data_IF_150170750823
#
_entry.id   IF_150170750823
#
_cell.length_a   1.000
_cell.length_b   1.000
_cell.length_c   1.000
_cell.angle_alpha   90.00
_cell.angle_beta   90.00
_cell.angle_gamma   90.00
#
_symmetry.space_group_name_H-M   'P 1'
#
loop_
_entity.id
_entity.type
_entity.pdbx_description
1 polymer ?
#
# COMPACT_ATOMS: atom_id res chain seq x y z
N UNK A 1 26.72 33.03 -31.58
CA UNK A 1 25.35 32.43 -31.24
C UNK A 1 25.71 30.91 -31.90
N UNK A 2 25.18 29.81 -31.70
CA UNK A 2 25.27 28.95 -32.07
C UNK A 2 24.09 28.36 -32.70
N UNK A 3 23.47 27.96 -33.50
CA UNK A 3 22.00 26.93 -33.99
C UNK A 3 22.70 25.86 -34.48
N UNK A 4 23.33 24.72 -33.89
CA UNK A 4 23.11 23.40 -33.63
C UNK A 4 21.56 23.20 -34.48
N UNK A 5 21.35 23.38 -35.49
CA UNK A 5 20.43 22.20 -35.81
C UNK A 5 20.77 21.29 -36.69
N UNK A 6 20.67 20.09 -35.72
CA UNK A 6 20.78 18.89 -36.07
C UNK A 6 19.26 18.20 -36.73
N UNK A 7 19.02 18.75 -38.23
CA UNK A 7 18.26 18.28 -38.83
C UNK A 7 18.66 16.57 -39.05
N UNK A 8 17.48 15.78 -38.14
CA UNK A 8 17.52 14.37 -38.68
C UNK A 8 17.28 14.48 -40.19
N UNK A 9 18.19 13.54 -40.87
CA UNK A 9 18.28 13.59 -42.55
C UNK A 9 17.78 12.19 -42.87
N UNK A 10 16.10 12.68 -42.90
CA UNK A 10 15.15 11.18 -43.13
C UNK A 10 16.04 10.50 -44.85
N UNK A 11 15.88 9.48 -44.71
CA UNK A 11 16.25 8.27 -45.66
C UNK A 11 16.43 9.35 -47.42
N UNK A 12 17.35 9.81 -47.82
CA UNK A 12 17.58 10.52 -49.17
C UNK A 12 17.42 9.22 -49.67
N UNK A 13 16.37 9.25 -50.80
CA UNK A 13 16.76 7.99 -51.81
C UNK A 13 17.52 8.47 -53.01
N UNK A 14 18.18 7.61 -53.65
CA UNK A 14 19.03 7.77 -54.91
C UNK A 14 18.38 7.18 -56.27
N UNK A 15 18.48 8.07 -57.02
CA UNK A 15 18.48 7.40 -58.81
C UNK A 15 19.53 6.90 -59.34
N UNK A 16 19.76 5.76 -59.27
CA UNK A 16 21.38 5.94 -60.67
C UNK A 16 20.51 5.77 -62.00
N UNK A 17 21.49 6.29 -63.30
CA UNK A 17 20.98 6.57 -64.06
C UNK A 17 22.09 6.36 -65.03
N UNK A 18 21.64 5.07 -65.95
CA UNK A 18 22.71 4.34 -66.92
C UNK A 18 22.27 5.03 -68.19
N UNK A 19 23.15 5.62 -69.33
CA UNK A 19 22.90 5.99 -70.54
C UNK A 19 23.64 4.31 -71.63
N UNK A 20 22.80 3.90 -72.23
CA UNK A 20 24.02 2.24 -72.84
C UNK A 20 24.69 3.15 -74.20
N UNK A 21 24.76 4.73 -74.46
CA UNK A 21 25.75 4.94 -75.19
C UNK A 21 27.28 4.80 -74.93
N UNK A 22 28.27 4.84 -76.13
CA UNK A 22 29.68 5.11 -75.58
C UNK A 22 29.96 6.91 -75.35
N UNK A 23 29.36 8.07 -75.39
CA UNK A 23 30.19 8.97 -75.46
C UNK A 23 29.91 9.72 -74.06
N UNK A 24 30.96 11.16 -73.38
CA UNK A 24 31.19 10.82 -72.43
C UNK A 24 30.37 12.44 -72.09
N UNK A 25 30.26 12.66 -71.08
CA UNK A 25 29.98 14.07 -70.31
C UNK A 25 30.42 14.81 -69.17
N UNK A 26 30.42 15.98 -68.90
CA UNK A 26 30.70 16.82 -67.91
C UNK A 26 29.81 16.76 -66.83
N UNK A 27 30.10 16.90 -65.79
CA UNK A 27 29.13 16.42 -65.00
C UNK A 27 27.71 17.82 -64.87
N UNK A 28 28.22 18.97 -64.89
CA UNK A 28 27.01 19.72 -65.22
C UNK A 28 26.24 20.00 -66.57
N UNK A 29 27.07 18.92 -67.35
CA UNK A 29 26.04 18.85 -68.61
C UNK A 29 25.15 17.77 -68.60
N UNK A 30 25.32 16.31 -67.47
CA UNK A 30 24.68 15.64 -67.57
C UNK A 30 23.27 15.95 -66.01
N UNK A 31 23.98 16.63 -65.25
CA UNK A 31 22.72 17.55 -64.18
C UNK A 31 21.67 18.43 -65.59
N UNK A 32 22.56 19.10 -66.38
CA UNK A 32 21.23 19.98 -67.44
C UNK A 32 20.06 19.15 -67.76
N UNK A 33 21.24 17.74 -68.69
CA UNK A 33 20.32 16.76 -69.34
C UNK A 33 19.29 16.14 -68.19
N UNK A 34 19.71 16.16 -66.97
CA UNK A 34 18.43 15.28 -66.21
C UNK A 34 17.72 16.32 -65.95
N UNK A 35 17.78 17.61 -65.80
CA UNK A 35 16.87 18.86 -65.22
C UNK A 35 15.95 18.87 -66.88
N UNK A 36 16.37 18.82 -67.66
CA UNK A 36 15.97 18.98 -68.80
C UNK A 36 14.40 17.75 -69.03
N UNK A 37 14.96 16.95 -68.82
CA UNK A 37 13.90 15.33 -69.15
C UNK A 37 12.92 15.50 -67.99
N UNK A 38 13.45 16.20 -66.54
CA UNK A 38 12.14 16.60 -65.33
C UNK A 38 11.29 17.26 -65.62
N UNK A 39 12.02 18.74 -66.44
CA UNK A 39 11.34 19.17 -67.11
C UNK A 39 9.99 19.35 -68.09
N UNK A 40 10.58 18.46 -69.24
CA UNK A 40 9.69 17.82 -70.01
C UNK A 40 8.54 17.26 -69.30
N UNK A 41 8.25 16.61 -68.33
CA UNK A 41 7.56 15.91 -68.08
C UNK A 41 6.95 16.54 -67.52
N UNK A 42 7.22 17.16 -66.29
CA UNK A 42 6.57 17.85 -65.15
C UNK A 42 6.50 19.21 -65.46
N UNK A 43 6.90 20.21 -66.54
CA UNK A 43 7.16 21.67 -67.17
C UNK A 43 8.09 22.15 -65.44
N UNK A 44 7.37 23.64 -65.35
CA UNK A 44 8.31 24.00 -64.62
C UNK A 44 7.85 23.59 -62.66
N UNK A 45 6.95 23.23 -63.51
CA UNK A 45 6.43 22.61 -61.35
C UNK A 45 7.33 21.50 -61.09
N UNK A 46 8.30 20.52 -62.12
CA UNK A 46 9.04 19.30 -61.81
C UNK A 46 10.31 19.66 -60.96
N UNK A 47 11.38 19.10 -60.15
CA UNK A 47 12.10 19.22 -59.03
C UNK A 47 13.61 19.73 -59.92
N UNK A 48 14.41 20.77 -59.46
CA UNK A 48 15.59 21.02 -60.17
C UNK A 48 16.13 19.90 -59.35
N UNK A 49 17.28 19.07 -59.48
CA UNK A 49 17.91 18.23 -59.14
C UNK A 49 19.31 18.54 -59.45
N UNK A 50 20.07 18.08 -58.10
CA UNK A 50 21.68 18.17 -58.62
C UNK A 50 21.93 17.05 -58.65
N UNK A 51 22.75 16.68 -59.58
CA UNK A 51 23.66 15.39 -59.82
C UNK A 51 24.31 15.13 -58.68
N UNK A 52 24.80 14.05 -57.93
CA UNK A 52 25.57 13.67 -56.90
C UNK A 52 27.09 13.12 -57.39
N UNK A 53 27.06 12.89 -57.83
CA UNK A 53 27.92 12.41 -58.97
C UNK A 53 28.01 11.80 -60.19
N UNK A 54 29.02 12.04 -61.05
CA UNK A 54 28.72 11.29 -62.56
C UNK A 54 29.96 10.53 -63.07
N UNK A 55 30.17 9.19 -63.27
CA UNK A 55 31.72 8.51 -63.53
C UNK A 55 31.36 8.51 -65.12
N UNK A 56 31.90 9.30 -65.76
CA UNK A 56 32.48 9.39 -67.24
C UNK A 56 33.06 8.10 -67.95
N UNK A 57 33.56 7.21 -67.08
CA UNK A 57 34.11 6.03 -67.79
C UNK A 57 33.30 4.90 -67.97
N UNK A 58 32.16 4.95 -67.05
CA UNK A 58 30.81 3.79 -67.08
C UNK A 58 29.33 4.81 -67.65
N UNK A 59 29.54 6.13 -68.14
CA UNK A 59 28.45 6.76 -68.72
C UNK A 59 27.32 6.38 -67.27
N UNK A 60 27.60 6.52 -66.62
CA UNK A 60 26.58 6.28 -64.95
C UNK A 60 26.56 7.72 -64.39
N UNK A 61 25.44 8.38 -63.74
CA UNK A 61 25.08 9.14 -62.88
C UNK A 61 24.15 9.15 -61.65
N UNK A 62 24.84 9.78 -60.66
CA UNK A 62 23.88 9.50 -59.57
C UNK A 62 22.72 10.90 -59.14
N UNK A 63 21.96 10.72 -58.65
CA UNK A 63 20.63 12.07 -58.04
C UNK A 63 20.54 11.64 -56.83
N UNK A 64 20.71 12.49 -56.33
CA UNK A 64 20.10 12.47 -54.70
C UNK A 64 19.40 13.56 -54.14
N UNK A 65 18.23 13.08 -53.60
CA UNK A 65 16.84 14.31 -53.25
C UNK A 65 16.31 13.26 -52.44
N UNK A 66 15.15 14.76 -52.13
CA UNK A 66 13.73 13.84 -51.12
C UNK A 66 12.96 12.66 -51.39
N UNK A 67 12.33 12.23 -50.40
CA UNK A 67 11.09 11.03 -51.30
C UNK A 67 10.36 11.15 -51.99
N UNK A 68 9.70 12.12 -51.90
CA UNK A 68 8.87 12.63 -53.33
C UNK A 68 9.21 12.69 -54.28
N UNK A 69 10.43 14.14 -54.28
CA UNK A 69 10.95 14.50 -55.72
C UNK A 69 11.71 13.40 -56.38
N UNK A 70 12.70 12.88 -55.71
CA UNK A 70 13.75 11.29 -56.39
C UNK A 70 12.19 10.31 -57.05
N UNK A 71 11.25 10.23 -56.37
CA UNK A 71 9.97 9.83 -56.92
C UNK A 71 9.47 10.37 -58.67
N UNK A 72 9.64 11.85 -58.48
CA UNK A 72 8.93 12.11 -59.38
C UNK A 72 10.51 12.53 -60.63
N UNK A 73 11.47 12.10 -60.41
CA UNK A 73 12.67 12.05 -61.38
C UNK A 73 12.89 10.62 -61.55
N UNK A 74 12.43 10.01 -60.86
CA UNK A 74 12.62 8.58 -61.85
C UNK A 74 11.61 8.59 -62.58
N UNK A 75 10.45 9.01 -62.67
CA UNK A 75 9.00 8.67 -63.02
C UNK A 75 9.30 9.26 -64.39
N UNK A 76 10.01 10.85 -64.67
CA UNK A 76 10.64 11.47 -65.76
C UNK A 76 11.45 10.40 -66.41
N UNK A 77 12.27 10.03 -65.77
CA UNK A 77 13.31 9.06 -66.97
C UNK A 77 13.20 7.92 -67.02
N UNK A 78 12.11 7.01 -66.33
CA UNK A 78 11.50 6.07 -66.53
C UNK A 78 10.52 5.78 -67.23
N UNK A 79 9.62 6.66 -67.29
CA UNK A 79 7.94 6.85 -67.81
C UNK A 79 8.02 6.25 -69.34
N UNK A 80 8.68 6.64 -70.15
CA UNK A 80 8.80 6.03 -71.68
C UNK A 80 10.06 5.03 -72.23
N UNK A 81 11.22 4.70 -71.37
CA UNK A 81 12.45 4.30 -71.23
C UNK A 81 13.31 4.83 -72.51
N UNK A 82 12.74 5.87 -72.99
CA UNK A 82 13.21 6.76 -74.24
C UNK A 82 13.27 8.29 -74.45
N UNK A 83 14.60 8.62 -74.11
CA UNK A 83 14.20 9.96 -73.96
C UNK A 83 15.16 10.80 -75.10
N UNK A 84 14.91 11.93 -75.94
CA UNK A 84 15.27 12.05 -77.19
C UNK A 84 16.02 10.68 -78.07
N UNK A 85 15.02 9.56 -77.80
CA UNK A 85 15.97 8.85 -78.93
C UNK A 85 16.61 7.45 -78.01
N UNK A 86 17.01 7.95 -76.64
CA UNK A 86 18.35 7.54 -76.12
C UNK A 86 17.52 6.72 -74.94
N UNK A 87 17.66 5.26 -75.17
CA UNK A 87 17.58 4.36 -73.76
C UNK A 87 18.04 5.05 -72.78
N UNK A 88 17.04 5.03 -71.37
CA UNK A 88 17.46 5.72 -70.31
C UNK A 88 16.98 4.36 -69.18
N UNK A 89 18.09 3.63 -69.00
CA UNK A 89 17.98 2.65 -67.32
C UNK A 89 18.12 3.79 -66.01
N UNK A 90 16.73 3.68 -65.26
CA UNK A 90 16.80 4.21 -64.01
C UNK A 90 16.40 3.63 -62.94
N UNK A 91 17.18 3.46 -61.79
CA UNK A 91 17.35 2.44 -60.48
C UNK A 91 17.16 3.31 -59.17
N UNK A 92 16.00 2.97 -58.67
CA UNK A 92 16.18 3.08 -57.47
C UNK A 92 17.04 2.26 -56.82
N UNK A 93 17.91 3.35 -55.76
CA UNK A 93 18.80 2.78 -54.87
C UNK A 93 18.56 3.48 -53.43
N UNK A 94 18.90 2.88 -52.17
CA UNK A 94 19.08 3.50 -51.13
C UNK A 94 20.31 4.01 -50.93
N UNK A 95 20.81 5.25 -50.75
CA UNK A 95 22.40 5.07 -50.39
C UNK A 95 22.65 4.64 -49.12
N UNK A 96 23.18 3.76 -48.61
CA UNK A 96 23.49 2.61 -47.75
C UNK A 96 24.56 3.08 -47.61
N UNK A 97 25.48 4.51 -47.82
CA UNK A 97 26.33 5.18 -47.45
C UNK A 97 26.08 5.88 -46.21
N UNK A 98 26.16 4.99 -45.06
CA UNK A 98 26.50 4.90 -44.05
C UNK A 98 26.16 3.77 -43.26
N UNK A 99 27.14 2.80 -43.12
CA UNK A 99 27.17 1.94 -41.95
C UNK A 99 27.45 2.59 -40.90
N UNK A 100 25.97 3.23 -39.98
CA UNK A 100 26.12 3.43 -38.39
C UNK A 100 26.58 2.06 -38.12
N UNK A 101 28.10 2.19 -38.13
CA UNK A 101 28.45 1.27 -36.93
C UNK A 101 28.48 2.39 -35.61
N UNK A 102 27.14 1.62 -35.34
CA UNK A 102 27.00 1.84 -33.62
C UNK A 102 27.67 0.65 -33.13
N UNK A 103 28.88 1.41 -33.14
CA UNK A 103 30.20 0.93 -32.22
C UNK A 103 29.53 0.98 -30.84
N UNK A 104 28.44 0.14 -30.45
CA UNK A 104 28.18 -0.62 -29.01
C UNK A 104 29.55 -1.05 -28.86
N UNK A 105 30.64 -0.27 -28.39
CA UNK A 105 31.48 -0.82 -28.00
C UNK A 105 31.31 -2.27 -27.04
N UNK A 106 32.50 -3.16 -27.39
CA UNK A 106 31.82 -4.69 -26.99
C UNK A 106 31.61 -4.41 -25.19
N UNK A 107 32.32 -3.42 -24.63
CA UNK A 107 31.64 -3.39 -23.28
C UNK A 107 30.42 -2.82 -22.87
N UNK A 108 29.80 -2.15 -23.90
CA UNK A 108 28.33 -1.51 -24.05
C UNK A 108 27.42 -2.45 -24.31
N UNK A 109 27.87 -3.57 -24.95
CA UNK A 109 27.36 -4.60 -25.28
C UNK A 109 27.01 -5.82 -24.15
N UNK A 110 28.18 -5.60 -23.80
CA UNK A 110 28.22 -6.32 -21.81
C UNK A 110 27.62 -5.86 -21.50
N UNK A 111 27.55 -4.49 -21.17
CA UNK A 111 26.80 -4.15 -19.56
C UNK A 111 25.34 -4.37 -20.29
N UNK A 112 24.54 -3.97 -21.68
CA UNK A 112 23.15 -3.75 -21.72
C UNK A 112 22.79 -5.72 -21.22
N UNK A 113 23.72 -6.35 -21.78
CA UNK A 113 23.40 -7.83 -21.08
C UNK A 113 23.33 -7.98 -19.87
N UNK A 114 24.74 -7.64 -19.03
CA UNK A 114 24.85 -7.77 -17.72
C UNK A 114 24.03 -6.99 -16.74
N UNK A 115 24.02 -6.31 -16.99
CA UNK A 115 23.07 -4.82 -15.95
C UNK A 115 21.79 -5.69 -15.98
N UNK A 116 21.25 -6.26 -16.76
CA UNK A 116 19.84 -6.78 -16.18
C UNK A 116 19.67 -8.04 -15.56
N UNK A 117 20.93 -9.09 -16.34
CA UNK A 117 20.81 -10.15 -15.27
C UNK A 117 21.76 -9.91 -14.03
N UNK A 118 22.42 -9.32 -13.91
CA UNK A 118 23.01 -8.58 -12.29
C UNK A 118 21.64 -8.45 -11.56
N UNK A 119 20.68 -7.46 -11.84
CA UNK A 119 19.62 -6.51 -11.27
C UNK A 119 18.45 -7.80 -11.33
N UNK A 120 18.48 -9.38 -12.23
CA UNK A 120 17.80 -10.04 -12.28
C UNK A 120 18.37 -10.85 -10.88
N UNK A 121 19.64 -11.34 -11.15
CA UNK A 121 19.43 -12.18 -9.91
C UNK A 121 19.75 -11.35 -8.49
N UNK A 122 20.31 -10.05 -8.06
CA UNK A 122 19.73 -9.63 -7.47
C UNK A 122 18.36 -9.38 -6.74
N UNK A 123 17.35 -9.10 -7.59
CA UNK A 123 16.10 -9.31 -7.69
C UNK A 123 15.60 -10.90 -7.04
N UNK A 124 15.97 -11.96 -7.16
CA UNK A 124 15.97 -13.50 -7.14
C UNK A 124 16.84 -13.63 -6.20
N UNK A 125 17.60 -13.77 -5.56
CA UNK A 125 18.48 -13.82 -4.42
C UNK A 125 17.55 -12.69 -3.14
N UNK A 126 17.36 -11.37 -3.31
CA UNK A 126 16.43 -10.26 -2.90
C UNK A 126 15.23 -11.31 -2.37
N UNK A 127 14.73 -11.63 -3.25
CA UNK A 127 13.31 -12.65 -3.47
C UNK A 127 13.11 -13.88 -2.86
N UNK A 128 14.04 -14.60 -3.05
CA UNK A 128 14.91 -15.73 -2.34
C UNK A 128 15.12 -15.33 -0.38
N UNK A 129 15.75 -14.70 -0.10
CA UNK A 129 16.35 -13.84 1.13
C UNK A 129 14.76 -13.88 1.47
N UNK A 130 14.13 -13.12 0.95
CA UNK A 130 12.50 -12.31 1.52
C UNK A 130 11.65 -13.55 1.94
N UNK A 131 11.39 -14.89 0.83
CA UNK A 131 10.64 -15.70 1.13
C UNK A 131 11.27 -16.40 1.98
N UNK A 132 11.95 -16.70 2.75
CA UNK A 132 13.12 -17.86 3.35
C UNK A 132 13.12 -17.14 4.94
N UNK A 133 13.01 -15.31 4.94
CA UNK A 133 12.96 -14.91 6.26
C UNK A 133 11.18 -14.53 6.35
N UNK A 134 10.29 -14.85 5.76
CA UNK A 134 8.97 -15.07 6.18
C UNK A 134 8.85 -16.02 6.72
N UNK A 135 7.76 -15.83 8.27
CA UNK A 135 7.38 -17.01 9.16
C UNK A 135 6.50 -17.62 8.59
N UNK A 136 6.24 -18.92 8.31
CA UNK A 136 5.36 -19.75 7.84
C UNK A 136 3.74 -19.60 7.99
N UNK A 137 3.08 -18.97 7.46
CA UNK A 137 1.59 -19.25 7.51
C UNK A 137 0.51 -20.11 8.05
N UNK A 138 0.45 -19.96 9.28
CA UNK A 138 -0.55 -21.43 9.51
C UNK A 138 -1.86 -20.78 9.68
N UNK A 139 -3.51 -21.74 9.07
CA UNK A 139 -4.30 -21.47 9.78
C UNK A 139 -4.50 -21.94 11.16
N UNK A 140 -5.38 -20.93 11.76
CA UNK A 140 -5.59 -21.56 13.14
C UNK A 140 -7.17 -21.55 12.87
N UNK A 141 -7.34 -22.92 13.35
CA UNK A 141 -8.59 -23.77 13.68
C UNK A 141 -9.15 -23.17 14.89
N UNK A 142 -10.53 -22.76 15.18
CA UNK A 142 -11.41 -22.76 16.09
C UNK A 142 -12.18 -23.49 16.85
N UNK A 143 -12.84 -24.66 16.18
CA UNK A 143 -13.69 -25.83 16.58
C UNK A 143 -12.88 -26.31 18.03
N UNK A 144 -13.94 -26.16 18.91
CA UNK A 144 -14.12 -27.05 19.99
C UNK A 144 -12.88 -25.83 20.99
N UNK A 145 -11.89 -24.93 20.67
CA UNK A 145 -11.41 -24.00 21.82
C UNK A 145 -12.45 -23.77 22.92
N UNK A 146 -11.25 -23.69 23.91
CA UNK A 146 -11.71 -22.35 24.70
C UNK A 146 -11.31 -21.00 24.36
N UNK A 147 -12.11 -19.69 24.15
CA UNK A 147 -11.75 -18.48 23.82
C UNK A 147 -12.06 -17.47 25.36
N UNK A 148 -11.40 -17.02 25.51
CA UNK A 148 -11.65 -15.65 26.65
C UNK A 148 -11.48 -14.46 26.22
N UNK A 149 -12.66 -13.67 26.28
CA UNK A 149 -12.54 -12.51 25.63
C UNK A 149 -12.86 -11.23 26.81
N UNK A 150 -11.56 -10.53 27.52
CA UNK A 150 -12.26 -9.25 27.97
C UNK A 150 -12.72 -8.03 27.81
N UNK A 151 -13.45 -7.17 27.97
CA UNK A 151 -14.37 -6.80 27.94
C UNK A 151 -15.66 -7.15 26.82
N UNK A 152 -16.29 -8.40 27.08
CA UNK A 152 -17.07 -9.26 25.84
C UNK A 152 -18.09 -9.13 26.84
N UNK A 153 -18.66 -8.37 27.20
CA UNK A 153 -20.20 -7.84 27.85
C UNK A 153 -20.70 -7.34 26.58
N UNK A 154 -19.97 -5.85 26.02
CA UNK A 154 -20.61 -4.74 25.17
C UNK A 154 -19.61 -4.96 24.04
N UNK A 155 -20.19 -4.25 23.13
CA UNK A 155 -19.17 -3.47 21.94
C UNK A 155 -18.51 -4.67 21.03
N UNK A 156 -17.58 -4.47 20.52
CA UNK A 156 -16.69 -5.59 20.02
C UNK A 156 -16.64 -6.05 20.76
N UNK A 157 -16.03 -6.58 21.82
CA UNK A 157 -15.77 -7.64 22.70
C UNK A 157 -16.79 -8.87 22.70
N UNK A 158 -17.67 -8.05 22.85
CA UNK A 158 -19.46 -9.10 22.30
C UNK A 158 -19.72 -9.69 20.97
N UNK A 159 -19.33 -8.88 20.29
CA UNK A 159 -18.90 -9.45 18.50
C UNK A 159 -18.41 -10.62 18.29
N UNK A 160 -16.97 -10.08 18.95
CA UNK A 160 -15.71 -11.09 18.69
C UNK A 160 -16.01 -12.53 19.70
N UNK A 161 -17.47 -12.78 21.12
CA UNK A 161 -17.01 -13.63 21.31
C UNK A 161 -18.35 -14.71 20.55
N UNK A 162 -19.27 -13.69 19.99
CA UNK A 162 -20.25 -14.24 19.33
C UNK A 162 -19.67 -14.93 18.00
N UNK A 163 -18.98 -14.29 17.40
CA UNK A 163 -18.20 -14.53 16.25
C UNK A 163 -17.29 -16.02 16.65
N UNK A 164 -16.97 -16.09 18.05
CA UNK A 164 -15.95 -17.51 18.34
C UNK A 164 -17.09 -18.46 18.69
N UNK A 165 -18.44 -18.22 19.13
CA UNK A 165 -19.13 -19.21 19.24
C UNK A 165 -19.35 -19.61 17.56
N UNK A 166 -19.88 -19.13 16.92
CA UNK A 166 -20.31 -19.26 15.54
C UNK A 166 -19.31 -20.18 15.02
N UNK A 167 -17.91 -20.11 15.11
CA UNK A 167 -16.78 -20.74 14.80
C UNK A 167 -16.27 -22.17 15.55
N UNK A 168 -17.57 -22.24 16.37
CA UNK A 168 -17.58 -23.43 17.50
C UNK A 168 -16.28 -23.75 18.56
N UNK A 169 -16.44 -22.28 19.43
CA UNK A 169 -15.07 -22.04 20.42
C UNK A 169 -16.50 -22.23 21.79
N UNK A 170 -15.30 -22.75 23.04
CA UNK A 170 -16.42 -22.53 23.85
C UNK A 170 -15.82 -20.88 23.96
N UNK A 171 -16.86 -19.92 25.11
CA UNK A 171 -16.50 -18.60 25.36
C UNK A 171 -16.58 -18.48 26.53
N UNK A 172 -15.56 -17.96 27.47
CA UNK A 172 -15.41 -16.62 28.82
C UNK A 172 -15.55 -15.58 28.48
N UNK A 173 -16.53 -14.84 28.88
CA UNK A 173 -16.55 -13.40 28.40
C UNK A 173 -16.31 -12.37 29.80
N UNK A 174 -15.24 -12.04 30.08
CA UNK A 174 -14.97 -10.85 31.49
C UNK A 174 -15.42 -9.61 31.14
N UNK A 175 -15.92 -8.88 32.41
CA UNK A 175 -16.38 -7.73 32.64
C UNK A 175 -16.59 -7.63 33.90
N UNK A 176 -16.79 -6.12 34.18
CA UNK A 176 -16.97 -5.54 35.64
C UNK A 176 -18.54 -5.73 36.21
N UNK A 177 -18.96 -5.29 35.26
CA UNK A 177 -20.67 -5.24 35.43
C UNK A 177 -21.62 -6.38 35.59
N UNK A 178 -22.11 -7.07 36.29
CA UNK A 178 -22.78 -8.64 36.64
C UNK A 178 -23.90 -8.59 35.72
N UNK A 179 -24.80 -7.34 35.86
CA UNK A 179 -25.96 -7.83 34.51
C UNK A 179 -25.89 -7.55 33.28
N UNK A 180 -24.87 -6.84 32.85
CA UNK A 180 -24.40 -7.01 31.30
C UNK A 180 -23.85 -7.96 31.16
N UNK A 181 -22.61 -8.84 31.89
CA UNK A 181 -22.36 -9.85 31.64
C UNK A 181 -23.64 -11.16 31.13
N UNK A 182 -24.48 -11.03 32.09
CA UNK A 182 -25.29 -12.40 32.50
C UNK A 182 -26.44 -11.92 30.95
N UNK A 183 -26.80 -10.47 30.77
CA UNK A 183 -27.49 -10.59 29.59
C UNK A 183 -26.57 -10.85 27.91
N UNK A 184 -25.07 -10.44 28.19
CA UNK A 184 -24.40 -10.86 27.25
C UNK A 184 -24.49 -12.68 27.29
N UNK A 185 -23.70 -13.10 27.79
CA UNK A 185 -24.03 -14.52 28.27
C UNK A 185 -25.40 -15.17 27.76
N UNK A 186 -26.26 -15.01 28.09
CA UNK A 186 -28.27 -15.34 27.49
C UNK A 186 -27.77 -15.29 25.82
N UNK A 187 -27.15 -13.52 25.24
CA UNK A 187 -27.22 -13.60 23.98
C UNK A 187 -26.63 -14.77 23.47
N UNK A 188 -25.52 -14.84 23.84
CA UNK A 188 -24.52 -15.92 23.25
C UNK A 188 -24.79 -16.93 23.92
N UNK A 189 -25.87 -17.58 24.46
CA UNK A 189 -26.17 -18.84 24.46
C UNK A 189 -27.52 -19.04 23.57
N UNK A 190 -28.26 -18.21 23.12
CA UNK A 190 -28.63 -17.91 22.51
C UNK A 190 -28.92 -18.50 20.90
N UNK A 191 -27.48 -17.59 20.44
CA UNK A 191 -26.91 -17.39 19.18
C UNK A 191 -26.48 -19.02 19.35
N UNK A 192 -25.82 -19.84 20.03
CA UNK A 192 -25.34 -20.95 20.00
C UNK A 192 -26.53 -22.09 19.48
N UNK A 193 -27.77 -21.97 20.49
CA UNK A 193 -28.49 -23.02 20.12
C UNK A 193 -29.40 -22.72 18.69
N UNK A 194 -29.47 -21.26 18.21
CA UNK A 194 -29.99 -21.30 17.36
C UNK A 194 -28.86 -21.74 15.66
N UNK A 195 -27.69 -21.75 16.41
CA UNK A 195 -26.72 -22.63 15.15
C UNK A 195 -26.83 -24.24 15.17
N UNK A 196 -27.22 -24.78 16.11
CA UNK A 196 -27.55 -25.98 16.40
C UNK A 196 -25.99 -26.14 17.10
N UNK A 197 -25.76 -25.49 18.15
CA UNK A 197 -24.17 -25.75 18.08
C UNK A 197 -24.17 -25.77 20.07
N UNK A 198 -23.37 -26.67 20.63
CA UNK A 198 -23.44 -27.08 21.79
C UNK A 198 -22.42 -26.98 22.47
N UNK A 199 -21.85 -25.42 22.35
CA UNK A 199 -20.71 -24.55 22.92
C UNK A 199 -21.26 -23.76 24.12
N UNK A 200 -20.43 -24.23 25.09
CA UNK A 200 -20.47 -23.52 26.32
C UNK A 200 -19.93 -22.12 26.45
N UNK A 201 -21.05 -21.21 27.41
CA UNK A 201 -20.61 -19.53 27.72
C UNK A 201 -20.15 -19.81 28.91
N UNK A 202 -19.95 -18.98 29.23
CA UNK A 202 -19.36 -19.07 30.55
C UNK A 202 -18.81 -16.58 30.64
N UNK A 203 -19.08 -16.72 32.05
CA UNK A 203 -18.74 -14.66 32.56
C UNK A 203 -18.22 -14.66 33.68
N UNK A 204 -17.27 -13.93 34.07
CA UNK A 204 -16.91 -14.03 35.40
C UNK A 204 -16.75 -12.27 35.28
N UNK A 205 -16.62 -11.67 36.64
CA UNK A 205 -16.93 -10.32 36.85
C UNK A 205 -15.51 -10.06 37.61
N UNK A 206 -14.95 -9.24 36.93
CA UNK A 206 -13.54 -9.13 37.34
C UNK A 206 -13.39 -7.78 36.95
N UNK A 207 -13.01 -6.93 37.70
CA UNK A 207 -11.67 -5.94 37.69
C UNK A 207 -10.41 -5.84 36.80
N UNK A 208 -10.36 -5.20 35.75
CA UNK A 208 -9.17 -6.08 35.52
C UNK A 208 -7.43 -5.48 35.82
N UNK A 209 -8.26 -3.90 36.50
CA UNK A 209 -6.96 -2.85 36.77
C UNK A 209 -6.63 -3.63 38.52
N UNK A 210 -7.10 -4.95 38.49
CA UNK A 210 -6.64 -5.66 39.75
C UNK A 210 -5.12 -5.65 39.61
N UNK A 211 -4.93 -6.74 40.87
CA UNK A 211 -3.54 -7.14 40.43
C UNK A 211 -3.48 -8.36 40.04
N UNK A 212 -2.29 -9.17 39.41
CA UNK A 212 -2.02 -10.29 39.15
C UNK A 212 -2.49 -11.38 39.54
N UNK A 213 -2.34 -11.33 40.74
CA UNK A 213 -2.71 -12.67 41.42
C UNK A 213 -4.60 -13.17 41.23
N UNK A 214 -5.54 -12.00 41.30
CA UNK A 214 -6.60 -11.99 41.11
C UNK A 214 -7.14 -11.91 39.64
N UNK A 215 -6.40 -11.34 38.92
CA UNK A 215 -6.89 -11.97 37.38
C UNK A 215 -5.69 -13.46 36.91
N UNK A 216 -5.01 -13.58 38.05
CA UNK A 216 -4.48 -14.98 37.38
C UNK A 216 -5.85 -15.95 38.22
N UNK A 217 -5.96 -16.25 39.33
CA UNK A 217 -7.42 -16.80 39.83
C UNK A 217 -8.09 -17.10 39.00
N UNK A 218 -9.10 -16.07 38.25
CA UNK A 218 -9.89 -15.60 37.55
C UNK A 218 -9.83 -16.63 36.50
N UNK A 219 -8.81 -16.62 35.60
CA UNK A 219 -8.54 -17.39 34.23
C UNK A 219 -7.99 -18.66 34.66
N UNK A 220 -7.69 -18.94 35.90
CA UNK A 220 -7.17 -20.38 36.36
C UNK A 220 -8.53 -20.94 36.56
N UNK A 221 -9.81 -20.36 36.82
CA UNK A 221 -11.38 -20.82 37.02
C UNK A 221 -11.53 -21.16 36.11
N UNK A 222 -11.81 -20.28 35.00
CA UNK A 222 -12.58 -20.38 33.85
C UNK A 222 -11.69 -21.50 32.82
N UNK A 223 -10.27 -21.82 33.15
CA UNK A 223 -9.70 -23.03 32.67
C UNK A 223 -10.34 -24.28 33.20
N UNK A 224 -10.19 -24.12 34.33
CA UNK A 224 -10.61 -25.70 35.04
C UNK A 224 -12.20 -25.71 34.94
N UNK A 225 -13.05 -24.64 34.35
CA UNK A 225 -14.73 -24.98 34.14
C UNK A 225 -14.98 -25.72 32.76
N UNK A 226 -14.07 -25.13 31.45
CA UNK A 226 -14.15 -25.07 30.32
C UNK A 226 -13.08 -25.44 29.31
N UNK A 227 -11.95 -25.82 30.15
CA UNK A 227 -10.69 -26.55 29.58
C UNK A 227 -9.83 -25.50 29.24
N UNK A 228 -8.48 -25.91 28.94
CA UNK A 228 -7.62 -25.49 28.88
C UNK A 228 -7.63 -23.78 27.95
N UNK A 229 -7.11 -22.21 28.18
CA UNK A 229 -7.31 -21.56 27.51
C UNK A 229 -6.56 -21.44 26.18
N UNK A 230 -7.33 -21.77 24.96
CA UNK A 230 -6.31 -21.61 23.78
C UNK A 230 -6.16 -20.03 22.90
N UNK A 231 -7.82 -19.46 23.27
CA UNK A 231 -7.79 -18.03 22.72
C UNK A 231 -7.33 -17.15 23.68
N UNK A 232 -6.97 -16.11 24.00
CA UNK A 232 -7.52 -14.78 24.54
C UNK A 232 -6.98 -13.70 23.80
N UNK A 233 -8.28 -12.82 23.65
CA UNK A 233 -8.56 -11.47 23.11
C UNK A 233 -8.33 -10.84 24.64
N UNK A 234 -7.06 -9.72 23.89
CA UNK A 234 -7.23 -8.92 25.16
C UNK A 234 -7.94 -7.10 24.54
N UNK A 235 -9.22 -7.64 24.29
CA UNK A 235 -10.34 -6.05 24.06
C UNK A 235 -10.54 -4.83 24.90
N UNK A 236 -10.36 -5.72 26.53
CA UNK A 236 -11.02 -4.13 27.57
C UNK A 236 -9.90 -2.99 27.61
N UNK A 237 -10.81 -1.73 27.34
CA UNK A 237 -10.21 -0.75 27.13
C UNK A 237 -11.04 0.46 27.58
N UNK A 238 -10.69 1.35 27.60
CA UNK A 238 -11.16 3.15 27.45
C UNK A 238 -10.57 4.23 27.23
N UNK A 239 -11.03 5.10 26.81
CA UNK A 239 -10.70 6.26 26.13
C UNK A 239 -11.16 7.13 27.10
N UNK A 240 -10.30 8.45 27.41
CA UNK A 240 -10.32 9.73 27.69
C UNK A 240 -10.03 10.48 26.72
N UNK A 241 -10.37 11.72 26.60
CA UNK A 241 -10.12 12.79 25.35
C UNK A 241 -10.04 14.12 25.78
N UNK A 242 -8.69 14.74 25.58
CA UNK A 242 -8.48 15.70 26.31
C UNK A 242 -7.33 16.87 26.03
N UNK A 243 -7.45 17.52 26.01
CA UNK A 243 -6.31 18.58 26.06
C UNK A 243 -5.26 18.25 27.05
N UNK A 244 -4.28 17.98 26.42
CA UNK A 244 -2.57 17.79 27.40
C UNK A 244 -3.23 17.98 29.24
N UNK A 245 -3.19 19.59 28.86
CA UNK A 245 -3.38 20.60 30.43
C UNK A 245 -4.54 20.23 30.93
N UNK A 246 -5.23 20.11 30.24
CA UNK A 246 -7.08 19.62 30.97
C UNK A 246 -7.27 18.56 31.42
N UNK A 247 -6.11 17.32 31.42
CA UNK A 247 -5.97 16.07 31.17
C UNK A 247 -5.99 15.67 32.65
N UNK A 248 -6.45 14.71 33.61
CA UNK A 248 -6.25 15.32 34.69
C UNK A 248 -5.01 13.80 34.93
N UNK A 249 -4.30 14.02 35.50
CA UNK A 249 -3.25 13.05 35.80
C UNK A 249 -3.10 11.46 35.84
N UNK A 250 -4.49 11.25 36.76
CA UNK A 250 -4.68 9.88 37.28
C UNK A 250 -5.38 9.47 35.92
N UNK A 251 -5.97 10.23 35.17
CA UNK A 251 -6.17 9.31 33.97
C UNK A 251 -5.31 8.68 32.76
N UNK A 252 -4.14 9.59 32.95
CA UNK A 252 -3.21 8.31 32.70
C UNK A 252 -2.55 7.30 33.07
N UNK A 253 -2.90 7.04 34.80
CA UNK A 253 -2.71 5.66 35.05
C UNK A 253 -3.66 4.76 35.14
N UNK A 254 -5.03 5.33 34.77
CA UNK A 254 -5.95 4.89 34.66
C UNK A 254 -5.91 4.06 32.83
N UNK A 255 -5.87 5.14 32.42
CA UNK A 255 -5.55 4.43 31.11
C UNK A 255 -4.53 3.44 30.49
N UNK A 256 -3.30 3.69 30.78
CA UNK A 256 -2.51 2.58 31.52
C UNK A 256 -2.59 1.59 31.68
N UNK A 257 -3.15 1.33 32.91
CA UNK A 257 -3.46 0.38 33.57
C UNK A 257 -4.86 -0.89 33.08
N UNK A 258 -5.99 0.09 32.55
CA UNK A 258 -6.88 -0.69 31.89
C UNK A 258 -6.41 -1.08 30.46
N UNK A 259 -5.97 0.13 29.47
CA UNK A 259 -5.55 -0.39 28.30
C UNK A 259 -4.50 -1.05 28.07
N UNK A 260 -3.21 -1.27 28.46
CA UNK A 260 -2.15 -2.11 28.88
C UNK A 260 -1.36 -2.74 29.47
N UNK A 261 -1.54 -2.84 31.39
CA UNK A 261 -1.27 -3.64 32.06
C UNK A 261 -2.12 -4.36 32.03
N UNK A 262 -3.28 -4.60 32.15
CA UNK A 262 -4.69 -5.74 32.18
C UNK A 262 -4.36 -6.58 31.14
N UNK A 263 -3.80 -6.28 30.01
CA UNK A 263 -3.70 -7.05 28.79
C UNK A 263 -2.31 -8.21 28.86
N UNK A 264 -1.13 -7.32 29.38
CA UNK A 264 -0.04 -8.00 30.38
C UNK A 264 -0.16 -8.97 31.43
N UNK A 265 -1.11 -8.62 32.11
CA UNK A 265 -1.49 -9.89 33.35
C UNK A 265 -2.39 -10.92 32.78
N UNK A 266 -3.25 -10.35 32.11
CA UNK A 266 -4.01 -11.95 31.28
C UNK A 266 -2.99 -12.38 30.67
N UNK A 267 -2.39 -12.05 29.98
CA UNK A 267 -1.39 -12.93 28.57
C UNK A 267 -0.65 -13.47 29.66
N UNK A 268 0.42 -12.89 30.58
CA UNK A 268 0.73 -14.19 31.55
C UNK A 268 0.34 -14.69 32.30
N UNK A 269 -1.18 -14.79 32.78
CA UNK A 269 -1.94 -15.89 32.93
C UNK A 269 -1.95 -16.82 32.31
N UNK A 270 -1.99 -17.03 31.00
CA UNK A 270 -2.24 -17.71 29.85
C UNK A 270 -0.89 -18.33 29.32
N UNK A 271 0.12 -17.74 29.53
CA UNK A 271 1.08 -17.97 28.75
C UNK A 271 2.11 -19.50 28.58
N UNK A 272 1.97 -19.51 30.41
CA UNK A 272 3.06 -20.93 30.25
C UNK A 272 2.21 -21.90 29.69
N UNK A 273 1.09 -22.16 30.01
CA UNK A 273 -0.09 -23.22 29.53
C UNK A 273 0.25 -23.45 28.25
N UNK A 274 0.18 -21.91 27.28
CA UNK A 274 -0.12 -21.89 25.76
C UNK A 274 1.62 -22.55 25.64
N UNK A 275 2.10 -22.28 26.20
CA UNK A 275 3.96 -22.65 25.94
C UNK A 275 4.02 -24.29 26.16
N UNK A 276 3.42 -24.76 27.11
CA UNK A 276 3.36 -26.45 27.48
C UNK A 276 2.63 -27.29 25.99
N UNK A 277 1.57 -26.76 26.07
CA UNK A 277 0.87 -27.55 24.73
C UNK A 277 1.41 -27.30 23.67
N UNK A 278 2.22 -25.61 23.25
CA UNK A 278 2.67 -26.10 22.10
C UNK A 278 1.32 -25.20 21.02
N UNK A 279 0.96 -24.41 21.61
CA UNK A 279 -1.03 -24.18 20.95
C UNK A 279 -1.76 -23.20 21.73
N UNK A 280 -1.58 -21.34 21.07
CA UNK A 280 -2.77 -20.79 21.61
C UNK A 280 -2.99 -19.93 20.23
N UNK A 281 -3.80 -19.09 20.95
CA UNK A 281 -3.61 -17.20 20.21
C UNK A 281 -3.79 -16.35 21.23
N UNK A 282 -3.05 -15.62 21.17
CA UNK A 282 -3.20 -14.23 21.75
C UNK A 282 -3.07 -12.90 21.41
N UNK A 283 -4.03 -12.43 21.07
CA UNK A 283 -4.66 -11.01 20.45
C UNK A 283 -4.94 -9.70 21.48
N UNK A 284 -4.54 -8.51 20.88
CA UNK A 284 -5.02 -7.56 21.63
C UNK A 284 -5.73 -6.13 20.77
N UNK A 285 -6.67 -5.91 21.04
CA UNK A 285 -7.31 -4.84 20.45
C UNK A 285 -6.77 -3.71 20.84
N UNK A 286 -5.78 -2.71 19.97
CA UNK A 286 -5.58 -1.86 19.59
C UNK A 286 -6.59 -0.64 19.28
N UNK A 287 -5.99 0.21 18.73
CA UNK A 287 -6.75 0.98 17.93
C UNK A 287 -6.17 1.80 16.60
N UNK A 288 -6.52 2.54 15.83
CA UNK A 288 -5.90 3.63 14.54
C UNK A 288 -5.02 4.49 15.27
N UNK A 289 -5.80 4.37 16.29
CA UNK A 289 -4.86 6.03 17.54
C UNK A 289 -3.94 5.06 18.04
N UNK A 290 -3.23 3.74 17.51
CA UNK A 290 -1.90 2.95 18.39
C UNK A 290 -1.19 2.68 17.10
N UNK A 291 -1.30 3.54 15.81
CA UNK A 291 -1.03 4.12 14.39
C UNK A 291 -0.42 5.03 14.33
N UNK A 292 -1.34 6.35 14.63
CA UNK A 292 -1.24 7.16 14.25
C UNK A 292 -2.56 8.00 15.52
N UNK A 293 -1.60 9.00 16.43
CA UNK A 293 -1.88 9.59 16.96
C UNK A 293 -2.47 11.08 17.04
N UNK A 294 -3.82 11.53 17.35
CA UNK A 294 -4.85 12.66 17.16
C UNK A 294 -4.45 13.68 18.32
N UNK A 295 -5.15 14.94 17.94
CA UNK A 295 -5.45 16.04 18.99
C UNK A 295 -6.15 15.12 20.31
N UNK A 296 -6.03 15.67 21.09
CA UNK A 296 -6.74 15.23 22.56
C UNK A 296 -6.74 13.12 23.16
N UNK A 297 -5.71 12.72 22.33
CA UNK A 297 -5.56 11.39 22.67
C UNK A 297 -4.26 11.33 23.34
N UNK A 298 -3.74 12.39 24.35
CA UNK A 298 -2.26 12.27 24.96
C UNK A 298 -2.34 11.17 26.17
N UNK A 299 -3.32 11.03 26.42
CA UNK A 299 -3.27 9.98 27.76
C UNK A 299 -3.56 8.41 26.85
N UNK A 300 -4.57 8.50 25.55
CA UNK A 300 -4.97 7.18 25.50
C UNK A 300 -4.22 6.69 24.56
N UNK A 301 -3.73 7.16 22.90
CA UNK A 301 -2.77 6.42 21.90
C UNK A 301 -1.46 6.11 22.67
N UNK A 302 -0.82 6.37 23.56
CA UNK A 302 0.19 5.74 24.04
C UNK A 302 0.37 4.52 24.61
N UNK A 303 -0.67 3.94 25.13
CA UNK A 303 -1.06 2.65 25.94
C UNK A 303 -1.45 1.91 24.36
N UNK A 304 -2.18 2.38 23.28
CA UNK A 304 -2.39 1.63 22.42
C UNK A 304 -1.12 1.03 21.77
N UNK A 305 -0.09 2.22 21.42
CA UNK A 305 1.03 2.16 21.14
C UNK A 305 1.75 0.66 21.46
N UNK A 306 1.81 1.44 22.86
CA UNK A 306 2.61 0.25 23.80
C UNK A 306 1.96 -1.15 23.60
N UNK A 307 0.72 -1.45 23.92
CA UNK A 307 -0.10 -2.76 23.20
C UNK A 307 0.68 -3.80 21.73
N UNK A 308 0.89 -2.64 20.60
CA UNK A 308 1.47 -2.80 19.38
C UNK A 308 2.89 -3.11 20.09
N UNK A 309 3.64 -2.26 20.85
CA UNK A 309 4.93 -2.88 20.77
C UNK A 309 5.56 -4.16 21.57
N UNK A 310 4.49 -4.33 22.97
CA UNK A 310 4.23 -5.82 23.28
C UNK A 310 4.35 -6.61 22.73
N UNK A 311 2.65 -6.89 21.88
CA UNK A 311 2.54 -7.64 20.96
C UNK A 311 4.17 -7.94 19.83
N UNK A 312 4.27 -6.93 19.42
CA UNK A 312 6.03 -7.52 18.60
C UNK A 312 6.93 -7.90 19.37
N UNK A 313 7.03 -7.88 20.78
CA UNK A 313 8.58 -8.51 21.21
C UNK A 313 7.21 -10.04 21.57
N UNK A 314 5.98 -9.94 21.88
CA UNK A 314 5.75 -11.20 22.40
C UNK A 314 5.22 -11.82 21.08
N UNK A 315 5.53 -11.89 20.15
CA UNK A 315 5.50 -12.36 19.24
C UNK A 315 7.06 -13.33 18.77
N UNK A 316 7.79 -12.68 19.20
CA UNK A 316 9.50 -13.33 18.79
C UNK A 316 9.66 -14.32 20.07
N UNK A 317 9.06 -13.91 21.10
CA UNK A 317 9.45 -14.95 22.45
C UNK A 317 8.61 -16.43 22.08
N UNK A 318 6.95 -15.98 21.64
CA UNK A 318 6.48 -17.16 21.46
C UNK A 318 6.37 -18.27 20.30
N UNK A 319 7.15 -17.59 19.20
CA UNK A 319 7.65 -18.09 18.23
C UNK A 319 7.44 -19.75 18.01
N UNK A 320 8.87 -20.03 19.17
CA UNK A 320 9.29 -21.41 19.27
C UNK A 320 8.12 -22.54 19.22
N UNK A 321 7.12 -21.77 20.18
CA UNK A 321 5.93 -22.24 21.41
C UNK A 321 4.88 -22.57 20.12
N UNK A 322 4.74 -22.10 19.08
CA UNK A 322 3.50 -22.28 18.57
C UNK A 322 2.59 -21.58 18.91
N UNK A 323 2.68 -20.53 19.63
CA UNK A 323 1.13 -19.57 19.87
C UNK A 323 1.79 -18.20 19.49
N UNK A 324 0.25 -18.47 18.64
CA UNK A 324 0.05 -17.03 17.67
C UNK A 324 -0.06 -15.88 18.65
N UNK A 325 0.72 -14.78 17.75
CA UNK A 325 -0.03 -13.49 18.30
C UNK A 325 -0.71 -12.54 17.33
N UNK A 326 -1.30 -11.81 17.51
CA UNK A 326 -1.97 -10.79 16.72
C UNK A 326 -2.78 -9.78 17.63
N UNK A 327 -2.98 -8.63 16.53
CA UNK A 327 -2.90 -7.19 16.65
C UNK A 327 -4.23 -6.80 15.80
N UNK A 328 -5.52 -6.42 16.51
CA UNK A 328 -6.53 -5.63 15.66
C UNK A 328 -6.36 -3.78 16.08
N UNK A 329 -6.31 -3.23 14.96
CA UNK A 329 -6.83 -1.77 14.81
C UNK A 329 -7.84 -1.61 14.32
N UNK A 330 -8.89 -1.26 15.47
CA UNK A 330 -10.26 -0.43 14.70
C UNK A 330 -10.26 1.01 14.68
N UNK A 331 -10.56 1.44 13.48
CA UNK A 331 -11.18 2.48 13.62
C UNK A 331 -12.63 3.24 14.63
N UNK A 332 -12.87 4.15 14.48
CA UNK A 332 -14.28 4.03 15.20
C UNK A 332 -15.09 3.77 15.08
N UNK A 333 -15.57 3.04 16.11
CA UNK A 333 -16.66 1.68 15.97
C UNK A 333 -18.19 1.82 16.39
N UNK A 334 -19.29 1.64 16.01
CA UNK A 334 -20.74 1.75 16.85
C UNK A 334 -20.88 0.96 18.06
N UNK A 335 -20.30 1.80 19.20
CA UNK A 335 -20.21 0.64 20.41
C UNK A 335 -21.12 1.85 21.45
N UNK A 336 -21.25 1.53 22.69
CA UNK A 336 -21.88 1.88 23.66
C UNK A 336 -20.44 3.09 24.25
N UNK A 337 -19.20 2.79 24.01
CA UNK A 337 -18.12 2.98 24.44
C UNK A 337 -17.58 4.53 23.83
N UNK A 338 -18.00 4.25 22.38
CA UNK A 338 -17.73 5.41 21.23
C UNK A 338 -18.88 6.55 21.52
N UNK A 339 -20.04 6.04 22.06
CA UNK A 339 -21.35 7.24 22.01
C UNK A 339 -20.70 8.05 23.55
N UNK A 340 -20.57 7.46 24.30
CA UNK A 340 -19.94 8.18 25.49
C UNK A 340 -18.79 9.35 24.98
N UNK A 341 -17.43 8.88 24.68
CA UNK A 341 -16.63 9.47 23.98
C UNK A 341 -16.69 10.47 23.64
N UNK A 342 -17.75 10.68 22.48
CA UNK A 342 -17.82 11.90 21.78
C UNK A 342 -18.77 12.87 22.84
N UNK A 343 -19.43 12.26 23.96
CA UNK A 343 -20.17 13.32 24.67
C UNK A 343 -19.02 14.58 25.01
N UNK A 344 -17.62 14.01 25.40
CA UNK A 344 -16.36 14.83 26.34
C UNK A 344 -15.68 15.01 25.25
N UNK A 345 -15.59 14.50 24.08
CA UNK A 345 -14.33 14.78 22.97
C UNK A 345 -14.24 16.41 22.21
N UNK A 346 -12.73 16.53 22.75
CA UNK A 346 -12.81 18.33 22.34
C UNK A 346 -13.13 18.23 20.70
N UNK A 347 -13.16 19.34 20.30
CA UNK A 347 -13.89 19.90 18.89
C UNK A 347 -12.91 19.20 18.05
N UNK A 348 -11.46 19.97 18.50
CA UNK A 348 -10.86 19.68 17.38
C UNK A 348 -10.27 18.17 16.82
N UNK A 349 -10.66 16.95 18.08
CA UNK A 349 -10.56 15.81 17.98
C UNK A 349 -12.26 15.34 17.45
N UNK A 350 -13.13 15.70 17.25
CA UNK A 350 -14.45 15.47 16.78
C UNK A 350 -14.17 15.65 15.34
N UNK A 351 -13.74 16.97 14.93
CA UNK A 351 -13.30 17.29 13.08
C UNK A 351 -12.40 16.50 12.49
N UNK A 352 -11.22 16.07 13.41
CA UNK A 352 -10.28 15.11 13.02
C UNK A 352 -10.80 13.38 13.02
N UNK A 353 -11.47 12.75 13.32
CA UNK A 353 -11.92 11.67 13.85
C UNK A 353 -13.04 11.18 12.79
N UNK A 354 -14.04 12.43 12.35
CA UNK A 354 -15.15 12.11 11.86
C UNK A 354 -14.51 11.84 10.26
N UNK A 355 -13.21 12.08 9.62
CA UNK A 355 -12.67 11.73 8.56
C UNK A 355 -12.56 9.90 8.12
N UNK A 356 -12.60 9.36 9.06
CA UNK A 356 -12.23 8.26 9.04
C UNK A 356 -13.85 6.93 9.12
N UNK A 357 -14.78 7.55 9.28
CA UNK A 357 -16.05 7.06 9.23
C UNK A 357 -16.36 5.99 10.07
N UNK A 358 -17.41 5.40 10.21
CA UNK A 358 -18.39 4.90 11.43
C UNK A 358 -18.19 3.61 10.89
N UNK A 359 -17.82 2.49 11.58
CA UNK A 359 -18.00 1.12 11.29
C UNK A 359 -19.39 0.42 12.65
N UNK A 360 -19.49 -0.89 11.73
CA UNK A 360 -20.25 -1.72 13.00
C UNK A 360 -19.07 -2.76 13.63
N UNK A 361 -19.46 -2.93 15.20
CA UNK A 361 -18.76 -3.61 15.57
C UNK A 361 -18.70 -5.24 15.07
N UNK A 362 -19.81 -5.77 14.66
CA UNK A 362 -20.09 -6.76 14.27
C UNK A 362 -18.53 -7.29 12.74
N UNK A 363 -18.97 -6.13 11.80
CA UNK A 363 -17.87 -6.02 10.98
C UNK A 363 -16.29 -6.46 11.19
N UNK A 364 -15.86 -5.45 12.07
CA UNK A 364 -14.87 -5.05 12.74
C UNK A 364 -14.10 -6.70 13.60
N UNK A 365 -15.17 -6.97 14.21
CA UNK A 365 -14.72 -8.60 15.05
C UNK A 365 -15.22 -9.88 13.37
N UNK A 366 -15.71 -10.02 12.64
CA UNK A 366 -15.63 -10.68 11.41
C UNK A 366 -13.89 -10.85 10.82
N UNK A 367 -14.10 -9.26 10.17
CA UNK A 367 -12.61 -8.89 9.67
C UNK A 367 -11.16 -9.26 10.70
N UNK A 368 -11.49 -9.56 11.86
CA UNK A 368 -10.64 -10.23 13.14
C UNK A 368 -10.17 -11.39 13.29
N UNK A 369 -11.30 -11.91 13.44
CA UNK A 369 -11.34 -13.59 13.42
C UNK A 369 -11.10 -14.02 12.03
N UNK A 370 -11.43 -13.65 10.88
CA UNK A 370 -10.49 -14.26 9.68
C UNK A 370 -9.78 -14.06 9.64
N UNK A 371 -8.81 -13.16 10.00
CA UNK A 371 -7.64 -12.93 10.13
C UNK A 371 -6.57 -13.65 10.73
N UNK A 372 -7.08 -14.08 12.21
CA UNK A 372 -6.85 -14.82 13.36
C UNK A 372 -6.82 -16.34 11.88
N UNK A 373 -7.90 -16.99 11.81
CA UNK A 373 -8.14 -17.65 11.17
C UNK A 373 -6.90 -17.91 9.94
N UNK A 374 -6.87 -17.00 9.28
CA UNK A 374 -5.84 -16.90 8.36
C UNK A 374 -4.41 -16.56 8.87
N UNK A 375 -4.05 -16.45 10.27
CA UNK A 375 -3.11 -16.60 10.90
C UNK A 375 -2.28 -15.26 10.59
N UNK A 376 -2.90 -14.34 9.72
CA UNK A 376 -2.38 -12.95 9.75
C UNK A 376 -2.11 -12.13 10.95
N UNK A 377 -1.04 -11.68 11.03
CA UNK A 377 -0.46 -10.58 12.58
C UNK A 377 -1.60 -9.39 13.07
N UNK A 378 -1.20 -8.82 11.92
CA UNK A 378 -2.27 -7.12 12.36
C UNK A 378 -3.52 -7.42 11.24
N UNK A 379 -4.84 -6.67 11.67
CA UNK A 379 -5.92 -6.77 11.37
C UNK A 379 -6.08 -5.16 11.15
N UNK A 380 -6.60 -4.49 10.44
CA UNK A 380 -6.52 -3.38 9.76
C UNK A 380 -8.58 -3.14 8.58
N UNK A 381 -9.04 -2.44 9.37
CA UNK A 381 -10.31 -2.05 9.20
C UNK A 381 -10.32 -0.97 7.47
N UNK A 382 -10.98 -0.92 6.82
CA UNK A 382 -11.43 -0.05 5.66
C UNK A 382 -10.16 0.34 4.94
N UNK A 383 -10.93 1.59 4.22
CA UNK A 383 -9.63 2.06 3.26
C UNK A 383 -8.24 2.47 4.20
N UNK A 384 -8.70 3.84 4.93
CA UNK A 384 -7.95 4.32 5.66
C UNK A 384 -7.32 3.24 6.22
N UNK A 385 -7.72 2.57 7.47
CA UNK A 385 -6.85 1.73 7.71
C UNK A 385 -6.03 0.50 7.41
N UNK A 386 -6.32 -0.40 5.97
CA UNK A 386 -5.35 -0.39 4.98
C UNK A 386 -4.00 -0.01 4.80
N UNK A 387 -4.54 1.73 4.38
CA UNK A 387 -2.97 2.62 3.83
C UNK A 387 -2.39 2.73 5.14
N UNK A 388 -3.16 3.05 6.49
CA UNK A 388 -2.25 3.30 8.01
C UNK A 388 -1.91 2.04 7.95
N UNK A 389 -2.15 0.48 8.05
CA UNK A 389 -1.25 -0.59 8.06
C UNK A 389 -0.53 -0.84 7.57
N UNK A 390 -0.38 -0.55 6.38
CA UNK A 390 1.10 -0.38 5.09
C UNK A 390 2.08 0.65 5.38
N UNK A 391 1.35 1.74 5.73
CA UNK A 391 2.07 3.01 6.19
C UNK A 391 3.41 2.39 7.20
N UNK A 392 1.93 2.11 8.35
CA UNK A 392 2.71 1.50 9.62
C UNK A 392 3.56 0.53 10.09
N UNK A 393 3.64 -0.52 8.74
CA UNK A 393 4.33 -1.88 9.43
C UNK A 393 5.69 -1.76 9.90
N UNK A 394 6.11 -0.79 9.64
CA UNK A 394 7.20 -0.66 9.36
C UNK A 394 8.22 -2.59 10.09
N UNK A 395 8.50 -2.60 11.59
CA UNK A 395 9.37 -3.84 12.04
C UNK A 395 8.11 -4.89 12.84
N UNK A 396 6.87 -4.28 11.91
CA UNK A 396 5.94 -5.55 12.84
C UNK A 396 6.20 -6.54 12.24
N UNK A 397 5.39 -7.93 12.83
CA UNK A 397 6.01 -9.08 12.10
C UNK A 397 4.50 -9.12 10.63
N UNK A 398 5.18 -9.50 9.59
CA UNK A 398 4.50 -9.74 8.05
C UNK A 398 4.68 -11.56 8.27
N UNK A 399 3.75 -12.08 7.48
CA UNK A 399 3.79 -13.87 7.50
C UNK A 399 3.51 -13.93 5.87
N UNK A 400 2.57 -13.00 4.92
CA UNK A 400 2.18 -12.96 3.33
C UNK A 400 3.60 -12.20 2.99
N UNK A 401 3.98 -12.69 1.87
CA UNK A 401 5.05 -12.04 1.13
C UNK A 401 4.94 -10.99 0.31
N UNK A 402 3.30 -11.45 -0.80
CA UNK A 402 2.53 -10.18 -1.71
C UNK A 402 2.46 -9.17 -0.44
N UNK A 403 2.12 -9.04 0.93
CA UNK A 403 1.65 -7.88 1.59
C UNK A 403 3.07 -7.27 2.03
N UNK A 404 3.89 -7.95 2.59
CA UNK A 404 5.71 -7.31 2.50
C UNK A 404 5.74 -6.79 1.41
N UNK A 405 5.63 -7.22 0.15
CA UNK A 405 5.73 -6.41 -1.06
C UNK A 405 5.18 -4.73 -1.19
N UNK A 406 3.94 -5.25 -1.15
CA UNK A 406 3.32 -3.96 -1.20
C UNK A 406 3.77 -2.87 0.19
N UNK A 407 3.82 -3.25 1.15
CA UNK A 407 4.31 -2.44 2.05
C UNK A 407 5.44 -1.46 1.82
N UNK A 408 6.63 -2.44 1.58
CA UNK A 408 7.67 -2.05 1.26
C UNK A 408 7.68 -1.18 -0.08
N UNK A 409 7.37 -1.16 -1.03
CA UNK A 409 6.19 -0.56 -2.34
C UNK A 409 5.94 0.44 -2.36
N UNK A 410 4.43 0.96 -1.26
CA UNK A 410 3.90 1.59 -1.06
C UNK A 410 4.10 2.54 0.17
N UNK A 411 4.65 2.20 0.80
CA UNK A 411 5.43 3.15 2.21
C UNK A 411 5.54 4.24 2.20
N UNK A 412 6.26 4.74 0.57
CA UNK A 412 6.95 6.26 0.61
C UNK A 412 5.63 6.62 0.16
N UNK A 413 4.76 6.42 -0.95
CA UNK A 413 3.55 7.00 -1.21
C UNK A 413 2.16 7.25 -0.19
N UNK A 414 2.20 6.12 0.08
CA UNK A 414 1.70 6.63 1.85
C UNK A 414 2.31 7.60 2.28
N UNK A 415 3.13 7.56 3.02
CA UNK A 415 3.96 8.84 3.87
C UNK A 415 3.67 9.68 3.22
N UNK A 416 4.07 10.23 1.71
CA UNK A 416 3.30 11.30 1.26
C UNK A 416 1.87 11.72 1.65
N UNK A 417 0.93 10.83 1.28
CA UNK A 417 -0.34 11.00 1.54
C UNK A 417 -0.87 11.75 3.02
N UNK A 418 -0.25 10.68 3.75
CA UNK A 418 -0.48 11.29 5.30
C UNK A 418 0.30 12.76 5.81
N UNK A 419 1.62 13.07 4.87
CA UNK A 419 2.08 14.31 4.98
C UNK A 419 1.11 15.44 4.80
N UNK A 420 -0.46 15.48 4.10
CA UNK A 420 -1.07 15.64 3.50
C UNK A 420 -2.27 15.97 4.55
N UNK A 421 -2.68 14.43 5.29
CA UNK A 421 -3.57 14.84 6.20
C UNK A 421 -3.07 15.53 7.61
N UNK A 422 -1.44 15.27 7.86
CA UNK A 422 -0.73 15.87 9.02
C UNK A 422 -0.98 17.71 8.60
N UNK A 423 -0.48 17.83 7.54
CA UNK A 423 -1.10 19.51 6.93
C UNK A 423 -2.96 19.92 7.42
N UNK A 424 -3.29 19.01 7.10
CA UNK A 424 -4.91 19.21 7.08
C UNK A 424 -5.77 19.07 8.64
N UNK A 425 -4.96 18.26 9.50
CA UNK A 425 -5.09 18.19 10.71
C UNK A 425 -5.15 18.74 11.28
N UNK A 426 -3.68 19.77 11.08
CA UNK A 426 -2.55 20.62 12.00
C UNK A 426 -3.36 22.06 11.67
N UNK A 427 -4.39 22.29 10.47
CA UNK A 427 -4.94 23.23 9.93
C UNK A 427 -6.35 23.04 10.64
N UNK A 428 -6.88 22.09 11.13
CA UNK A 428 -8.00 21.85 11.69
C UNK A 428 -7.49 22.58 13.46
N UNK A 429 -6.61 22.16 14.03
CA UNK A 429 -6.70 22.18 15.34
C UNK A 429 -5.76 23.82 15.55
N UNK A 430 -5.38 24.83 14.44
CA UNK A 430 -4.71 26.29 14.33
C UNK A 430 -6.01 26.90 13.86
N UNK A 431 -7.27 26.28 13.54
CA UNK A 431 -8.64 26.98 12.99
C UNK A 431 -9.55 27.42 14.48
N UNK A 432 -9.33 25.57 15.02
CA UNK A 432 -10.10 26.04 16.27
C UNK A 432 -9.64 26.75 17.15
N UNK A 433 -8.35 27.19 17.67
CA UNK A 433 -8.04 27.43 18.52
C UNK A 433 -7.53 29.17 18.44
N UNK A 434 -7.61 29.42 16.76
CA UNK A 434 -8.15 30.97 16.77
C UNK A 434 -9.30 31.50 17.46
N UNK A 435 -10.68 30.85 16.81
CA UNK A 435 -11.79 30.68 17.27
C UNK A 435 -11.97 30.85 18.35
N UNK A 436 -11.56 29.90 19.29
CA UNK A 436 -11.13 30.14 20.92
C UNK A 436 -10.94 31.41 21.08
N UNK A 437 -9.70 31.83 20.94
CA UNK A 437 -8.90 33.04 21.24
C UNK A 437 -10.11 34.28 20.86
N UNK A 438 -10.69 33.92 20.05
CA UNK A 438 -11.50 35.23 19.43
C UNK A 438 -12.51 35.08 20.39
N UNK A 439 -13.57 34.58 21.06
CA UNK A 439 -14.61 34.09 21.67
C UNK A 439 -14.53 34.16 22.95
N UNK A 440 -13.30 34.22 23.38
CA UNK A 440 -12.48 34.86 24.93
C UNK A 440 -12.54 36.46 24.91
N UNK A 441 -11.92 36.74 23.75
CA UNK A 441 -11.72 38.18 23.58
C UNK A 441 -13.11 39.36 23.71
N UNK A 442 -14.00 38.38 22.75
CA UNK A 442 -15.16 38.97 23.00
C UNK A 442 -15.90 38.96 24.50
N UNK A 443 -15.58 37.85 25.18
CA UNK A 443 -16.38 37.58 25.97
C UNK A 443 -15.65 38.25 27.37
N UNK A 444 -14.03 38.75 27.30
CA UNK A 444 -13.61 39.35 27.97
C UNK A 444 -14.20 41.19 27.44
N UNK A 445 -14.10 41.32 26.15
CA UNK A 445 -15.15 43.01 25.88
C UNK A 445 -16.62 42.96 26.40
N UNK A 446 -17.26 42.11 26.53
CA UNK A 446 -18.68 42.24 27.14
C UNK A 446 -18.36 42.40 28.45
N UNK A 447 -17.53 41.91 29.44
CA UNK A 447 -17.27 41.85 30.75
C UNK A 447 -17.16 43.11 31.20
N UNK A 448 -16.06 44.14 30.45
CA UNK A 448 -15.72 45.64 30.65
C UNK A 448 -17.01 46.10 30.34
N UNK A 449 -18.12 45.82 29.93
CA UNK A 449 -18.91 46.91 29.64
C UNK A 449 -20.06 46.70 30.55
N UNK A 450 -20.38 45.11 30.69
CA UNK A 450 -21.03 45.08 32.13
C UNK A 450 -20.57 45.94 33.61
#
# INVERSE_FOLDING_TARGET
MGSNQIEADYTRLGVKIELPDKRSFTINQFEQFVNEAVREVFGTCGPIVKVSEYIESQNRGSVIATGSEIQQVWAALSSKGLFRGYRIAAHFHINRNRRVEFSLNKMGLVFLVFIPIIGFVIFLVGGLVLYFSLPSRRDFFFYKKHAVVTGGSKGIGFQLAAGLIERGCNVTIIARNVNDLKKACESLEELAIQRGQNQKVQWKSLDLTSNYEQIKKTFDESAAELGPIEILINNAGHSVQAPFSELPVDDFEKQMKINYLSAVYASRAVVEDMKSRKSGHISFVSSAAGQFAIFGYTAYSPTKFALRGFADALHMELLPYRVNVGVLYPPNTDTEGFKVEIETMPEETKLISDSAGLFTPKFVAEAHLNDIADGNYATTIGLDGWMLGNLTAGASPEKSLPRAIVQAMLAGIFRAITLVYLGYFNGIVKRCHRRKLTEEEEKRKARKRN
#
